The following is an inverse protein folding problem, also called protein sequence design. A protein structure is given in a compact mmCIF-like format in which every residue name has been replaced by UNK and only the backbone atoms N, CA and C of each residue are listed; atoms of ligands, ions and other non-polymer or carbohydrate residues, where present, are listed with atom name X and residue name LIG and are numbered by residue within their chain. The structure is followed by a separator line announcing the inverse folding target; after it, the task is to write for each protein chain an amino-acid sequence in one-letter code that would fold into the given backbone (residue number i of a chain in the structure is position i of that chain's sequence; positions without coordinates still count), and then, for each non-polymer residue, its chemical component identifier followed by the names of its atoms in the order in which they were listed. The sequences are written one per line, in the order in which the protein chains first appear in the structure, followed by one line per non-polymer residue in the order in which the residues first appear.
data_IF_208937893436
#
_entry.id   IF_208937893436
#
_cell.length_a   1.000
_cell.length_b   1.000
_cell.length_c   1.000
_cell.angle_alpha   90.00
_cell.angle_beta   90.00
_cell.angle_gamma   90.00
#
_symmetry.space_group_name_H-M   'P 1'
#
loop_
_entity.id
_entity.type
_entity.pdbx_description
1 polymer ?
#
# COMPACT_ATOMS: atom_id res chain seq x y z
N UNK A 1 -12.38 -10.65 -8.14
CA UNK A 1 -12.68 -10.31 -7.13
C UNK A 1 -11.47 -10.90 -5.81
N UNK A 2 -10.31 -10.63 -6.05
CA UNK A 2 -9.14 -11.22 -5.12
C UNK A 2 -9.62 -10.76 -3.68
N UNK A 3 -9.73 -11.76 -2.77
CA UNK A 3 -10.59 -11.59 -1.44
C UNK A 3 -9.27 -10.51 -0.90
N UNK A 4 -10.08 -9.69 0.16
CA UNK A 4 -9.43 -8.70 1.13
C UNK A 4 -8.68 -9.77 2.26
N UNK A 5 -9.20 -11.14 2.32
CA UNK A 5 -8.43 -12.08 3.49
C UNK A 5 -6.88 -12.21 2.73
N UNK A 6 -6.82 -11.82 2.11
CA UNK A 6 -5.36 -12.30 1.47
C UNK A 6 -4.21 -11.03 1.20
N UNK A 7 -4.76 -9.85 1.23
CA UNK A 7 -3.55 -9.04 1.02
C UNK A 7 -2.53 -8.45 2.15
N UNK A 8 -2.95 -9.15 3.63
CA UNK A 8 -1.87 -8.63 5.08
C UNK A 8 -0.87 -9.90 4.79
N UNK A 9 -1.32 -10.97 4.14
CA UNK A 9 0.05 -12.19 3.99
C UNK A 9 1.16 -11.66 3.10
N UNK A 10 0.49 -11.10 1.60
CA UNK A 10 1.31 -10.97 0.73
C UNK A 10 2.23 -9.21 0.99
N UNK A 11 1.85 -8.69 2.55
CA UNK A 11 2.63 -7.16 2.89
C UNK A 11 3.88 -7.90 3.24
N UNK A 12 5.25 -7.36 2.93
CA UNK A 12 6.34 -7.80 3.57
C UNK A 12 6.39 -7.83 5.35
N UNK A 13 6.83 -8.56 5.92
CA UNK A 13 6.93 -9.09 7.23
C UNK A 13 7.36 -7.80 8.04
N UNK A 14 7.94 -7.35 7.46
CA UNK A 14 8.88 -5.53 8.37
C UNK A 14 7.71 -4.66 8.30
N UNK A 15 7.00 -4.22 6.74
CA UNK A 15 5.77 -3.33 6.92
C UNK A 15 4.70 -3.47 7.64
N UNK A 16 4.24 -5.07 7.49
CA UNK A 16 2.94 -5.47 8.26
C UNK A 16 2.33 -4.78 9.62
N UNK A 17 3.62 -4.35 10.50
CA UNK A 17 2.89 -4.08 11.67
C UNK A 17 2.63 -2.05 11.45
N UNK A 18 3.40 -1.47 10.48
CA UNK A 18 2.76 -0.19 10.15
C UNK A 18 1.76 0.16 9.45
N UNK A 19 1.25 -1.14 8.46
CA UNK A 19 0.66 -0.95 7.68
C UNK A 19 -0.86 -1.48 8.09
N UNK A 20 -1.31 -2.65 8.97
CA UNK A 20 -1.87 -2.65 9.56
C UNK A 20 -2.61 -1.89 10.79
N UNK A 21 -1.29 -1.33 11.56
CA UNK A 21 -1.21 0.02 12.55
C UNK A 21 -2.54 0.75 11.48
N UNK A 22 -1.92 1.65 9.77
CA UNK A 22 -2.51 2.66 9.44
C UNK A 22 -3.63 2.15 9.25
N UNK A 23 -4.51 1.28 8.58
CA UNK A 23 -5.58 0.61 7.98
C UNK A 23 -6.04 0.92 9.36
N UNK A 24 -5.60 0.34 10.08
CA UNK A 24 -7.21 0.58 11.63
C UNK A 24 -7.44 1.89 11.97
N UNK A 25 -6.50 2.75 12.03
CA UNK A 25 -6.33 3.84 12.45
C UNK A 25 -7.51 4.73 11.25
N UNK A 26 -7.72 4.73 10.20
CA UNK A 26 -8.31 5.02 8.77
C UNK A 26 -9.66 4.99 9.20
N UNK A 27 -9.69 2.92 9.69
CA UNK A 27 -10.98 2.68 9.85
C UNK A 27 -11.71 3.06 11.29
N UNK A 28 -10.95 3.61 12.41
CA UNK A 28 -11.47 4.91 13.49
C UNK A 28 -11.88 5.70 13.23
N UNK A 29 -11.63 6.39 11.74
CA UNK A 29 -12.15 7.53 11.28
C UNK A 29 -10.63 8.87 11.58
N UNK A 30 -9.52 8.04 11.85
CA UNK A 30 -8.09 8.57 11.45
C UNK A 30 -7.87 9.31 9.92
N UNK A 31 -6.83 9.72 9.67
CA UNK A 31 -6.65 10.28 8.71
C UNK A 31 -6.67 9.10 7.64
N UNK A 32 -6.42 9.45 6.20
CA UNK A 32 -6.68 9.00 5.16
C UNK A 32 -5.28 7.95 4.82
N UNK A 33 -6.02 6.80 4.64
CA UNK A 33 -4.56 5.67 4.43
C UNK A 33 -4.19 6.22 3.10
N UNK A 34 -2.79 6.48 3.46
CA UNK A 34 -2.05 6.76 2.26
C UNK A 34 -0.40 6.20 2.38
N UNK A 35 -0.16 5.24 1.84
CA UNK A 35 1.11 4.61 2.24
C UNK A 35 1.85 3.64 1.07
N UNK A 36 2.72 3.88 1.04
CA UNK A 36 3.72 2.78 0.26
C UNK A 36 4.46 1.74 0.84
N UNK A 37 4.64 0.67 0.90
CA UNK A 37 4.85 -0.23 0.98
C UNK A 37 5.35 -2.20 -0.06
N UNK A 38 6.09 -2.44 0.45
CA UNK A 38 6.19 -3.80 -0.08
C UNK A 38 5.36 -5.06 0.00
N UNK A 39 5.09 -5.55 -1.12
CA UNK A 39 4.47 -6.63 -1.12
C UNK A 39 5.38 -7.76 -1.77
N UNK A 40 5.01 -8.99 -1.37
CA UNK A 40 5.67 -10.56 -2.33
C UNK A 40 4.62 -10.94 -2.37
N UNK A 41 4.62 -11.25 -4.09
CA UNK A 41 3.95 -11.88 -4.89
C UNK A 41 4.61 -13.38 -4.53
N UNK A 42 2.68 -14.66 -5.10
CA UNK A 42 3.10 -15.96 -4.59
C UNK A 42 4.52 -16.38 -5.28
N UNK A 43 4.68 -16.10 -6.65
CA UNK A 43 6.28 -16.12 -7.03
C UNK A 43 7.37 -16.10 -6.37
N UNK A 44 7.22 -15.02 -5.19
CA UNK A 44 8.32 -14.88 -4.56
C UNK A 44 8.83 -13.32 -4.71
N UNK A 45 8.12 -12.50 -6.22
CA UNK A 45 8.66 -11.45 -6.27
C UNK A 45 7.94 -10.58 -5.49
N UNK A 46 8.94 -9.62 -5.19
CA UNK A 46 8.90 -8.44 -4.37
C UNK A 46 8.60 -7.19 -5.44
N UNK A 47 7.66 -6.58 -5.51
CA UNK A 47 7.07 -4.92 -5.49
C UNK A 47 6.64 -4.19 -4.68
N UNK A 48 6.87 -2.71 -4.79
CA UNK A 48 6.39 -1.63 -4.42
C UNK A 48 4.83 -1.19 -4.40
N UNK A 49 4.49 -1.55 -3.83
CA UNK A 49 2.50 -0.71 -4.04
C UNK A 49 2.27 0.41 -3.63
N UNK A 50 1.76 1.63 -4.01
CA UNK A 50 1.23 2.61 -3.30
C UNK A 50 -0.22 2.29 -3.00
N UNK A 51 -0.73 2.64 -1.35
CA UNK A 51 -1.74 2.12 -1.44
C UNK A 51 -2.57 3.52 -0.59
N UNK A 52 -3.82 3.83 -1.29
CA UNK A 52 -4.59 4.83 -0.74
C UNK A 52 -6.36 4.37 -0.98
N UNK A 53 -6.73 4.98 0.60
CA UNK A 53 -7.85 4.87 0.94
C UNK A 53 -8.53 5.25 2.17
N UNK A 54 -9.81 5.17 2.04
CA UNK A 54 -11.03 6.13 2.75
C UNK A 54 -11.83 5.32 3.71
N UNK A 55 -11.86 5.44 4.73
CA UNK A 55 -12.96 4.82 5.36
C UNK A 55 -14.24 5.06 5.58
N UNK A 56 -14.72 5.55 4.52
CA UNK A 56 -16.15 6.28 4.77
C UNK A 56 -16.93 5.78 5.50
N UNK A 57 -17.80 6.80 6.40
CA UNK A 57 -18.87 6.24 7.15
C UNK A 57 -19.96 6.03 6.71
N UNK A 58 -20.24 4.44 7.08
CA UNK A 58 -21.93 3.74 6.38
C UNK A 58 -23.08 4.61 6.93
N UNK A 59 -23.78 5.58 6.49
CA UNK A 59 -25.41 6.14 6.65
C UNK A 59 -25.61 4.91 8.08
N UNK A 60 -25.95 5.45 9.12
CA UNK A 60 -26.52 4.68 10.68
C UNK A 60 -26.27 3.27 10.56
N UNK A 61 -25.31 2.70 11.04
CA UNK A 61 -25.88 1.45 11.60
C UNK A 61 -25.11 0.61 11.12
N UNK A 62 -24.53 0.52 9.79
CA UNK A 62 -23.44 0.08 9.17
C UNK A 62 -21.83 0.07 9.63
N UNK A 63 -20.89 -0.92 9.58
CA UNK A 63 -19.84 -0.98 9.29
C UNK A 63 -19.07 -0.13 8.36
N UNK A 64 -18.06 0.63 9.05
CA UNK A 64 -17.58 1.84 8.08
C UNK A 64 -15.98 0.43 7.37
N UNK A 65 -16.58 0.59 5.70
CA UNK A 65 -15.76 -0.14 5.12
C UNK A 65 -14.90 0.92 4.25
N UNK A 66 -13.69 0.59 4.16
CA UNK A 66 -12.11 0.76 3.47
C UNK A 66 -12.33 1.15 1.92
N UNK A 67 -12.28 2.32 1.27
CA UNK A 67 -12.63 2.21 0.19
C UNK A 67 -11.51 2.71 -0.88
N UNK A 68 -10.33 1.87 -1.31
CA UNK A 68 -8.72 2.10 -2.09
C UNK A 68 -8.86 1.57 -2.96
N UNK A 69 -7.19 2.51 -3.64
CA UNK A 69 -6.33 1.99 -4.69
C UNK A 69 -5.63 1.40 -4.41
N UNK A 70 -5.10 -0.06 -4.93
CA UNK A 70 -3.88 -0.30 -5.04
C UNK A 70 -2.87 -0.08 -6.15
N UNK A 71 -1.95 0.30 -6.49
CA UNK A 71 -1.22 0.65 -7.70
C UNK A 71 0.10 0.07 -7.57
N UNK A 72 0.53 -0.86 -8.11
CA UNK A 72 2.41 -1.21 -8.04
C UNK A 72 2.73 0.08 -9.24
N UNK A 73 3.99 0.23 -8.24
CA UNK A 73 5.08 1.48 -8.20
C UNK A 73 6.16 1.33 -8.74
N UNK A 74 6.56 0.14 -8.92
CA UNK A 74 7.89 -0.89 -8.99
C UNK A 74 8.26 -0.16 -10.03
N UNK A 75 7.68 0.16 -11.56
CA UNK A 75 8.45 -0.17 -12.74
C UNK A 75 9.16 2.01 -12.55
N UNK A 76 7.93 2.51 -11.78
CA UNK A 76 7.89 3.64 -11.89
C UNK A 76 9.61 3.96 -10.43
N UNK A 77 9.84 3.47 -9.51
CA UNK A 77 10.74 3.44 -9.01
C UNK A 77 12.00 3.17 -9.48
N UNK A 78 11.74 2.25 -10.54
CA UNK A 78 13.13 1.83 -10.85
C UNK A 78 13.30 2.45 -11.92
N UNK A 79 12.60 3.57 -13.02
CA UNK A 79 12.89 4.42 -13.50
C UNK A 79 13.47 5.72 -12.70
N UNK A 80 12.58 6.09 -11.48
CA UNK A 80 13.62 7.25 -10.85
C UNK A 80 15.14 6.76 -10.17
N UNK A 81 15.01 5.34 -9.90
CA UNK A 81 16.42 5.09 -9.35
C UNK A 81 17.25 5.04 -10.72
N UNK A 82 17.13 4.72 -11.71
CA UNK A 82 18.04 4.76 -12.96
C UNK A 82 18.21 5.88 -13.44
N UNK A 83 17.01 7.16 -13.29
CA UNK A 83 17.49 8.60 -13.63
C UNK A 83 18.37 9.08 -12.60
N UNK A 84 18.61 8.88 -11.38
CA UNK A 84 19.22 9.27 -9.95
C UNK A 84 20.90 8.80 -10.76
N UNK A 85 20.59 7.58 -10.86
CA UNK A 85 22.09 6.70 -10.88
C UNK A 85 22.54 7.19 -12.28
N UNK A 86 21.94 7.58 -13.16
CA UNK A 86 22.42 8.31 -14.18
C UNK A 86 22.95 10.04 -13.86
N UNK A 87 22.28 10.16 -13.12
CA UNK A 87 22.91 11.84 -12.80
C UNK A 87 23.61 11.90 -11.89
N UNK A 88 23.64 11.47 -11.05
CA UNK A 88 24.91 10.63 -10.15
C UNK A 88 26.13 10.36 -10.89
N UNK A 89 26.08 9.72 -12.24
CA UNK A 89 27.32 9.69 -12.91
C UNK A 89 27.45 10.62 -13.94
N UNK A 90 26.98 11.42 -13.93
CA UNK A 90 27.42 12.73 -14.89
C UNK A 90 27.57 13.55 -14.76
N UNK A 91 27.88 13.97 -12.87
CA UNK A 91 28.30 15.18 -11.69
C UNK A 91 29.75 14.93 -11.51
#
# INVERSE_FOLDING_TARGET
CHDLATWHELIHPEDRPQILQAAADALRGGPRYDVEYRVIRPNGEMRTVHSRGDARRAVEGQPRRMFGILQDITELRQAEDELRAGEERYR
#
